data_IF_563650509448
#
_entry.id   IF_563650509448
#
_cell.length_a   1.000
_cell.length_b   1.000
_cell.length_c   1.000
_cell.angle_alpha   90.00
_cell.angle_beta   90.00
_cell.angle_gamma   90.00
#
_symmetry.space_group_name_H-M   'P 1'
#
loop_
_entity.id
_entity.type
_entity.pdbx_description
1 polymer ?
#
# COMPACT_ATOMS: atom_id res chain seq x y z
N UNK A 1 24.47 -1.61 -22.42
CA UNK A 1 23.08 -2.22 -22.11
C UNK A 1 22.32 -0.92 -22.21
N UNK A 2 21.25 -1.18 -23.41
CA UNK A 2 20.46 -0.32 -23.81
C UNK A 2 19.16 -0.33 -23.33
N UNK A 3 18.53 0.00 -22.33
CA UNK A 3 17.07 0.15 -21.70
C UNK A 3 16.51 0.93 -22.47
N UNK A 4 15.68 -0.07 -23.35
CA UNK A 4 14.53 0.55 -24.05
C UNK A 4 13.68 0.91 -23.44
N UNK A 5 13.28 2.48 -23.26
CA UNK A 5 11.72 2.87 -22.59
C UNK A 5 10.87 2.68 -24.02
N UNK A 6 9.92 2.37 -23.73
CA UNK A 6 8.49 2.22 -24.81
C UNK A 6 8.23 3.79 -24.80
N UNK A 7 8.00 4.11 -25.97
CA UNK A 7 7.51 5.64 -25.93
C UNK A 7 5.77 5.48 -25.47
N UNK A 8 5.31 6.38 -24.63
CA UNK A 8 4.26 6.28 -23.78
C UNK A 8 3.29 7.12 -25.26
N UNK A 9 1.46 6.02 -25.64
CA UNK A 9 0.76 6.28 -26.31
C UNK A 9 0.24 7.74 -26.21
N UNK A 10 0.14 8.39 -27.21
CA UNK A 10 -0.33 10.04 -27.22
C UNK A 10 -1.84 9.68 -26.36
N UNK A 11 -1.95 10.79 -25.32
CA UNK A 11 -3.46 11.01 -24.92
C UNK A 11 -3.33 9.89 -23.59
N UNK A 12 -2.29 8.84 -23.14
CA UNK A 12 -1.90 8.37 -21.69
C UNK A 12 -1.91 9.03 -20.75
N UNK A 13 -3.26 9.60 -19.83
CA UNK A 13 -2.87 10.16 -18.54
C UNK A 13 -1.77 9.46 -17.55
N UNK A 14 -0.92 9.86 -17.34
CA UNK A 14 -0.04 9.19 -16.33
C UNK A 14 -0.77 8.90 -15.06
N UNK A 15 -0.12 7.58 -14.22
CA UNK A 15 -0.89 7.25 -13.33
C UNK A 15 -1.22 8.12 -11.96
N UNK A 16 -0.07 8.60 -11.90
CA UNK A 16 0.01 9.82 -11.05
C UNK A 16 -0.69 11.24 -11.20
N UNK A 17 -1.73 11.29 -12.54
CA UNK A 17 -2.22 12.10 -12.59
C UNK A 17 -3.67 11.90 -12.40
N UNK A 18 -4.01 10.24 -12.67
CA UNK A 18 -5.11 9.91 -12.61
C UNK A 18 -5.47 9.73 -11.03
N UNK A 19 -4.40 9.54 -10.30
CA UNK A 19 -4.54 9.17 -8.34
C UNK A 19 -4.41 10.66 -8.08
N UNK A 20 -3.94 11.59 -8.42
CA UNK A 20 -3.52 12.87 -7.85
C UNK A 20 -2.75 12.91 -6.94
N UNK A 21 -1.24 11.78 -7.23
CA UNK A 21 -0.41 11.31 -7.06
C UNK A 21 -0.17 10.34 -5.50
N UNK A 22 -1.82 10.07 -5.28
CA UNK A 22 -1.96 9.80 -3.78
C UNK A 22 -2.22 8.20 -4.37
N UNK A 23 -1.23 7.35 -4.10
CA UNK A 23 -1.71 5.92 -4.62
C UNK A 23 -1.62 4.61 -2.85
N UNK A 24 -2.54 4.92 -2.58
CA UNK A 24 -3.13 4.27 -1.21
C UNK A 24 -2.21 2.54 -1.72
N UNK A 25 -2.55 1.86 -2.34
CA UNK A 25 -1.84 0.71 -3.01
C UNK A 25 -0.47 0.45 -2.69
N UNK A 26 0.21 1.66 -2.73
CA UNK A 26 1.39 1.59 -2.10
C UNK A 26 1.99 0.70 -0.91
N UNK A 27 1.43 1.15 -0.22
CA UNK A 27 1.58 1.02 1.36
C UNK A 27 1.23 -0.47 1.57
N UNK A 28 0.29 -1.22 0.81
CA UNK A 28 -0.40 -2.54 0.95
C UNK A 28 0.11 -3.86 -0.15
N UNK A 29 1.39 -3.54 -0.70
CA UNK A 29 1.72 -3.89 -1.93
C UNK A 29 2.64 -5.20 -1.08
N UNK A 30 3.58 -4.95 0.34
CA UNK A 30 4.03 -6.16 1.10
C UNK A 30 3.83 -5.69 2.20
N UNK A 31 4.14 -7.16 2.75
CA UNK A 31 3.51 -7.62 4.32
C UNK A 31 4.64 -6.66 5.27
N UNK A 32 5.54 -6.05 5.10
CA UNK A 32 6.37 -5.24 5.96
C UNK A 32 6.15 -3.93 5.80
N UNK A 33 5.31 -3.20 4.67
CA UNK A 33 5.08 -1.87 4.34
C UNK A 33 3.77 -1.86 5.25
N UNK A 34 2.96 -2.90 5.36
CA UNK A 34 1.60 -3.07 5.92
C UNK A 34 1.82 -2.64 7.47
N UNK A 35 2.95 -3.45 7.98
CA UNK A 35 3.35 -3.56 9.34
C UNK A 35 3.65 -2.09 9.90
N UNK A 36 3.81 -1.59 9.21
CA UNK A 36 5.03 -0.20 9.45
C UNK A 36 4.00 1.03 9.62
N UNK A 37 2.61 0.94 8.80
CA UNK A 37 1.22 1.54 8.79
C UNK A 37 0.40 0.57 9.50
N UNK A 38 0.51 -0.03 10.37
CA UNK A 38 -0.41 -0.92 11.23
C UNK A 38 -1.17 0.59 12.14
N UNK A 39 -2.41 1.00 12.54
CA UNK A 39 -2.63 1.34 13.31
C UNK A 39 -3.00 0.84 14.62
N UNK A 40 -3.63 -0.28 14.66
CA UNK A 40 -3.90 -0.78 15.69
C UNK A 40 -3.40 -2.46 16.05
N UNK A 41 -2.73 -2.60 17.20
CA UNK A 41 -2.40 -4.04 17.73
C UNK A 41 -3.50 -4.43 18.50
N UNK A 42 -3.86 -6.13 18.36
CA UNK A 42 -4.57 -6.77 19.23
C UNK A 42 -3.09 -7.55 19.93
N UNK A 43 -3.46 -7.72 21.31
CA UNK A 43 -2.58 -9.22 22.27
C UNK A 43 -3.23 -9.83 23.12
N UNK A 44 -3.01 -10.43 23.48
CA UNK A 44 -3.46 -11.25 24.75
C UNK A 44 -3.60 -10.32 25.84
N UNK A 45 -3.26 -9.15 26.31
CA UNK A 45 -3.70 -8.67 27.45
C UNK A 45 -4.69 -7.71 27.01
N UNK A 46 -5.01 -7.94 25.99
CA UNK A 46 -6.32 -6.91 25.95
C UNK A 46 -7.48 -7.59 25.88
N UNK A 47 -7.24 -8.66 26.11
CA UNK A 47 -8.50 -10.23 26.12
C UNK A 47 -8.94 -10.39 27.40
N UNK A 48 -10.27 -10.17 28.00
CA UNK A 48 -10.93 -10.53 29.36
C UNK A 48 -11.72 -11.95 28.86
N UNK A 49 -10.82 -12.84 29.61
CA UNK A 49 -11.66 -14.17 29.69
C UNK A 49 -12.66 -14.88 30.60
N UNK A 50 -13.91 -14.51 30.42
CA UNK A 50 -15.20 -14.60 31.32
C UNK A 50 -15.15 -16.48 31.79
N UNK A 51 -15.40 -16.49 32.71
CA UNK A 51 -15.26 -18.01 33.27
C UNK A 51 -16.59 -18.42 34.32
N UNK A 52 -17.50 -19.07 34.26
CA UNK A 52 -18.94 -19.43 35.02
C UNK A 52 -18.69 -20.14 35.93
#
# INVERSE_FOLDING_TARGET
MNRFTPAKPAGARSVDEITGSRRLRRMRKADWSRRLVQENQLSVNDLIWPIF
#
